data_IF_790296203551
#
_entry.id   IF_790296203551
#
_cell.length_a   1.000
_cell.length_b   1.000
_cell.length_c   1.000
_cell.angle_alpha   90.00
_cell.angle_beta   90.00
_cell.angle_gamma   90.00
#
_symmetry.space_group_name_H-M   'P 1'
#
loop_
_entity.id
_entity.type
_entity.pdbx_description
1 polymer ?
#
# COMPACT_ATOMS: atom_id res chain seq x y z
N UNK A 1 -28.82 23.78 5.18
CA UNK A 1 -27.67 22.41 5.38
C UNK A 1 -27.11 21.58 5.99
N UNK A 2 -27.70 20.43 6.67
CA UNK A 2 -27.40 19.61 7.89
C UNK A 2 -26.23 18.95 7.81
N UNK A 3 -25.32 18.69 8.67
CA UNK A 3 -24.06 17.68 9.00
C UNK A 3 -23.68 17.25 9.60
N UNK A 4 -23.47 15.84 10.24
CA UNK A 4 -23.05 14.92 11.13
C UNK A 4 -21.58 14.82 11.31
N UNK A 5 -20.61 15.28 12.04
CA UNK A 5 -19.32 14.78 12.29
C UNK A 5 -19.37 13.71 13.47
N UNK A 6 -18.48 12.80 13.36
CA UNK A 6 -18.24 11.98 14.41
C UNK A 6 -17.43 11.39 14.74
N UNK A 7 -16.58 11.03 16.08
CA UNK A 7 -15.62 9.87 15.99
C UNK A 7 -15.84 8.84 16.72
N UNK A 8 -15.55 7.60 16.64
CA UNK A 8 -15.72 6.47 17.66
C UNK A 8 -14.42 5.69 17.46
N UNK A 9 -13.76 4.94 18.32
CA UNK A 9 -13.08 4.20 18.69
C UNK A 9 -13.41 2.59 18.84
N UNK A 10 -12.35 1.79 18.49
CA UNK A 10 -12.47 0.30 18.69
C UNK A 10 -10.87 -0.15 19.11
N UNK A 11 -11.02 -1.53 19.60
CA UNK A 11 -9.26 -1.75 19.55
C UNK A 11 -9.47 -2.87 18.93
N UNK A 12 -7.90 -2.53 18.01
CA UNK A 12 -7.92 -3.29 15.99
C UNK A 12 -6.43 -4.02 16.77
N UNK A 13 -6.50 -5.77 15.99
CA UNK A 13 -4.98 -6.27 15.84
C UNK A 13 -4.65 -5.97 14.27
N UNK A 14 -3.69 -6.91 13.90
CA UNK A 14 -2.82 -6.87 12.61
C UNK A 14 -4.39 -6.88 12.03
N UNK A 15 -4.31 -6.23 10.60
CA UNK A 15 -5.15 -5.61 9.48
C UNK A 15 -4.99 -7.41 8.70
N UNK A 16 -4.01 -7.33 7.86
CA UNK A 16 -3.40 -9.28 7.68
C UNK A 16 -3.19 -10.06 8.33
N UNK A 17 -3.29 -11.37 8.14
CA UNK A 17 -3.22 -12.28 9.13
C UNK A 17 -1.47 -12.32 8.88
N UNK A 18 -0.58 -12.56 9.97
CA UNK A 18 0.34 -13.19 9.96
C UNK A 18 1.48 -11.94 10.39
N UNK A 19 1.07 -10.42 10.35
CA UNK A 19 1.94 -9.04 10.74
C UNK A 19 2.72 -9.39 9.59
N UNK A 20 4.19 -9.07 9.38
CA UNK A 20 4.78 -8.86 8.01
C UNK A 20 5.38 -10.51 7.22
N UNK A 21 4.20 -11.77 7.73
CA UNK A 21 3.70 -12.51 6.77
C UNK A 21 3.55 -11.93 5.39
N UNK A 22 4.61 -12.51 3.91
CA UNK A 22 4.28 -11.87 2.68
C UNK A 22 2.92 -12.47 2.58
N UNK A 23 2.38 -11.66 1.61
CA UNK A 23 0.76 -12.25 0.84
C UNK A 23 0.69 -11.81 -0.73
N UNK A 24 0.07 -12.69 -1.22
CA UNK A 24 -0.17 -12.63 -2.99
C UNK A 24 -1.43 -11.68 -3.06
N UNK A 25 -1.51 -11.23 -4.19
CA UNK A 25 -2.52 -10.05 -4.72
C UNK A 25 -2.54 -10.39 -6.42
N UNK A 26 -3.74 -10.21 -6.42
CA UNK A 26 -4.03 -10.13 -8.42
C UNK A 26 -4.63 -8.69 -8.80
N UNK A 27 -4.60 -8.96 -10.14
CA UNK A 27 -5.02 -7.75 -10.50
C UNK A 27 -6.19 -7.90 -11.11
N UNK A 28 -6.96 -6.65 -11.01
CA UNK A 28 -8.36 -6.56 -10.77
C UNK A 28 -9.13 -6.06 -12.90
N UNK A 29 -9.71 -6.79 -13.16
CA UNK A 29 -10.17 -5.81 -14.46
C UNK A 29 -11.16 -4.91 -14.34
N UNK A 30 -11.84 -4.79 -12.68
CA UNK A 30 -12.45 -3.87 -12.07
C UNK A 30 -11.76 -2.65 -11.54
N UNK A 31 -12.39 -1.16 -12.13
CA UNK A 31 -12.31 0.27 -11.05
C UNK A 31 -12.78 0.23 -9.79
N UNK A 32 -11.73 1.07 -8.86
CA UNK A 32 -12.58 1.41 -7.85
C UNK A 32 -12.79 2.83 -7.83
N UNK A 33 -11.93 3.38 -8.86
CA UNK A 33 -12.57 4.76 -8.96
C UNK A 33 -12.22 5.18 -10.44
N UNK A 34 -12.81 5.75 -11.09
CA UNK A 34 -12.33 6.73 -12.19
C UNK A 34 -11.26 7.29 -12.62
N UNK A 35 -10.55 7.89 -13.78
CA UNK A 35 -9.63 9.13 -13.82
C UNK A 35 -9.29 10.15 -12.80
N UNK A 36 -10.43 10.85 -13.29
CA UNK A 36 -11.32 12.14 -12.34
C UNK A 36 -12.44 11.89 -11.83
N UNK A 37 -12.76 10.96 -10.30
CA UNK A 37 -13.12 10.85 -10.06
C UNK A 37 -12.99 10.95 -8.83
N UNK A 38 -13.57 9.91 -7.78
CA UNK A 38 -13.58 10.50 -5.90
C UNK A 38 -12.10 9.52 -5.69
N UNK A 39 -11.27 8.89 -6.25
CA UNK A 39 -10.32 8.05 -6.05
C UNK A 39 -9.11 8.73 -4.79
N UNK A 40 -8.78 9.74 -5.04
CA UNK A 40 -7.85 10.69 -4.20
C UNK A 40 -8.79 11.57 -3.04
N UNK A 41 -10.20 10.96 -3.09
CA UNK A 41 -11.12 11.59 -1.82
C UNK A 41 -11.57 10.01 -1.11
N UNK A 42 -11.77 10.21 0.59
CA UNK A 42 -11.56 9.01 1.49
C UNK A 42 -13.13 8.76 1.11
N UNK A 43 -14.12 8.39 0.43
CA UNK A 43 -15.32 8.47 -0.07
C UNK A 43 -15.63 7.02 -0.07
N UNK A 44 -17.21 7.02 0.51
CA UNK A 44 -17.15 4.98 0.42
C UNK A 44 -17.57 4.48 -0.49
N UNK A 45 -17.87 5.25 -2.03
CA UNK A 45 -18.26 5.09 -3.22
C UNK A 45 -17.35 4.28 -3.36
N UNK A 46 -16.00 4.80 -3.43
CA UNK A 46 -14.37 4.40 -3.98
C UNK A 46 -14.33 2.48 -3.26
N UNK A 47 -14.98 2.58 -2.08
CA UNK A 47 -15.26 1.32 -1.09
C UNK A 47 -16.04 0.37 -1.97
N UNK A 48 -17.37 1.06 -2.26
CA UNK A 48 -18.70 0.34 -2.89
C UNK A 48 -18.26 -0.50 -4.24
N UNK A 49 -17.41 0.24 -4.78
CA UNK A 49 -16.76 -0.05 -6.43
C UNK A 49 -15.61 -1.31 -5.60
N UNK A 50 -15.47 -1.54 -4.83
CA UNK A 50 -14.19 -2.53 -4.38
C UNK A 50 -14.77 -3.42 -3.51
N UNK A 51 -15.95 -3.74 -3.43
CA UNK A 51 -16.90 -5.07 -2.85
C UNK A 51 -16.38 -6.50 -3.78
N UNK A 52 -16.42 -6.35 -5.07
CA UNK A 52 -17.37 -7.01 -6.04
C UNK A 52 -15.69 -8.01 -6.19
N UNK A 53 -14.54 -7.09 -7.01
CA UNK A 53 -12.96 -7.48 -7.12
C UNK A 53 -12.49 -8.12 -5.95
N UNK A 54 -12.50 -7.37 -4.65
CA UNK A 54 -12.21 -7.83 -3.36
C UNK A 54 -12.60 -9.20 -2.76
N UNK A 55 -13.81 -9.49 -3.33
CA UNK A 55 -14.42 -10.49 -2.65
C UNK A 55 -14.53 -11.76 -3.81
N UNK A 56 -14.05 -11.34 -5.08
CA UNK A 56 -13.43 -12.45 -6.38
C UNK A 56 -11.80 -12.69 -6.11
N UNK A 57 -10.88 -11.79 -5.79
CA UNK A 57 -9.87 -12.21 -5.12
C UNK A 57 -9.24 -13.10 -4.04
N UNK A 58 -10.51 -12.83 -2.89
CA UNK A 58 -10.60 -13.82 -1.77
C UNK A 58 -10.99 -15.20 -2.37
N UNK A 59 -12.09 -14.94 -2.64
CA UNK A 59 -12.65 -16.44 -3.74
C UNK A 59 -11.36 -17.10 -4.28
N UNK A 60 -10.24 -16.72 -5.13
CA UNK A 60 -9.16 -17.15 -5.52
C UNK A 60 -8.05 -17.32 -4.74
N UNK A 61 -8.66 -16.83 -3.26
CA UNK A 61 -7.14 -17.18 -2.17
C UNK A 61 -6.04 -16.14 -2.58
N UNK A 62 -6.31 -15.36 -3.05
CA UNK A 62 -5.47 -13.57 -2.58
C UNK A 62 -5.92 -12.71 -1.49
N UNK A 63 -4.85 -11.70 -0.54
CA UNK A 63 -5.34 -11.30 0.24
C UNK A 63 -6.60 -10.69 -0.01
N UNK A 64 -6.22 -9.28 -1.45
CA UNK A 64 -6.99 -8.49 -2.06
C UNK A 64 -6.50 -8.51 -3.43
N UNK A 65 -7.63 -7.46 -4.50
CA UNK A 65 -6.65 -7.25 -5.82
C UNK A 65 -5.92 -6.10 -5.44
N UNK A 66 -4.63 -5.88 -6.83
CA UNK A 66 -4.65 -4.82 -7.44
C UNK A 66 -5.78 -4.27 -8.30
N UNK A 67 -5.53 -2.38 -8.00
CA UNK A 67 -6.14 -1.50 -9.29
C UNK A 67 -5.09 -1.45 -9.93
N UNK A 68 -5.67 -1.14 -11.24
CA UNK A 68 -4.70 -0.10 -12.19
C UNK A 68 -5.04 1.21 -12.64
N UNK A 69 -4.18 1.91 -13.09
CA UNK A 69 -5.43 2.91 -13.75
C UNK A 69 -6.43 2.85 -14.39
N UNK A 70 -7.20 3.68 -14.29
CA UNK A 70 -8.63 3.48 -15.30
C UNK A 70 -8.86 3.94 -16.40
N UNK A 71 -7.99 4.57 -17.08
CA UNK A 71 -7.50 4.92 -18.53
C UNK A 71 -7.12 3.73 -19.64
N UNK A 72 -5.57 3.23 -18.76
CA UNK A 72 -5.01 2.38 -20.12
C UNK A 72 -4.96 1.19 -19.45
N UNK A 73 -4.99 0.57 -17.61
CA UNK A 73 -4.78 -0.73 -16.94
C UNK A 73 -3.42 -0.95 -17.73
N UNK A 74 -2.70 -0.46 -17.18
CA UNK A 74 -0.80 -0.32 -17.75
C UNK A 74 -0.08 0.09 -16.35
N UNK A 75 -0.89 0.74 -15.42
CA UNK A 75 0.67 1.10 -14.20
C UNK A 75 -0.48 0.85 -13.06
N UNK A 76 0.18 0.37 -12.01
CA UNK A 76 -0.37 0.53 -10.64
C UNK A 76 -1.05 1.19 -10.03
N UNK A 77 -2.01 1.60 -9.54
CA UNK A 77 -2.57 2.43 -8.81
C UNK A 77 -2.45 2.29 -6.98
N UNK A 78 -3.27 1.03 -6.75
CA UNK A 78 -3.66 0.84 -5.24
C UNK A 78 -3.84 -0.60 -4.99
N UNK A 79 -3.40 -1.08 -4.02
CA UNK A 79 -3.32 -2.62 -3.49
C UNK A 79 -4.64 -2.48 -2.03
N UNK A 80 -5.97 -3.35 -2.65
CA UNK A 80 -6.89 -3.06 -2.29
C UNK A 80 -7.69 -1.51 -1.84
N UNK A 81 -7.08 -1.50 -0.47
CA UNK A 81 -7.73 0.49 0.13
C UNK A 81 -6.00 0.05 1.51
N UNK A 82 -5.33 0.15 0.28
CA UNK A 82 -3.72 0.53 0.62
C UNK A 82 -2.69 1.14 -0.36
N UNK A 83 -1.90 1.69 -0.58
CA UNK A 83 -0.92 2.40 -1.89
C UNK A 83 0.06 1.24 -1.69
N UNK A 84 0.90 0.86 -3.03
CA UNK A 84 1.55 0.05 -3.36
C UNK A 84 2.56 0.79 -3.23
N UNK A 85 4.04 0.64 -2.64
CA UNK A 85 5.10 0.59 -3.16
C UNK A 85 6.35 -0.55 -3.81
N UNK A 86 7.31 -0.42 -4.49
CA UNK A 86 8.47 -0.71 -4.87
C UNK A 86 9.69 -0.31 -4.06
N UNK A 87 10.81 -1.55 -3.85
CA UNK A 87 11.92 -1.68 -3.59
C UNK A 87 12.94 -1.78 -4.97
N UNK A 88 13.47 -0.71 -6.07
CA UNK A 88 14.21 -1.49 -6.84
C UNK A 88 15.53 -2.03 -6.61
N UNK A 89 15.98 -2.91 -6.95
CA UNK A 89 16.69 -3.78 -7.02
C UNK A 89 18.25 -2.92 -7.26
N UNK A 90 18.33 -1.61 -7.48
CA UNK A 90 19.40 -0.29 -7.32
C UNK A 90 18.90 0.55 -5.62
N UNK A 91 17.75 -0.05 -5.05
CA UNK A 91 17.80 0.32 -3.43
C UNK A 91 16.89 1.58 -3.75
N UNK A 92 16.14 2.08 -4.66
CA UNK A 92 15.38 3.10 -4.62
C UNK A 92 14.03 2.62 -4.26
N UNK A 93 13.22 3.85 -3.47
CA UNK A 93 11.83 3.55 -2.96
C UNK A 93 10.75 4.49 -3.86
N UNK A 94 10.01 3.68 -4.78
CA UNK A 94 8.99 3.89 -5.78
C UNK A 94 7.50 3.58 -5.43
N UNK A 95 6.57 4.89 -5.48
CA UNK A 95 5.12 4.74 -4.67
C UNK A 95 4.65 4.96 -6.31
N UNK A 96 3.31 4.41 -6.70
CA UNK A 96 2.76 5.13 -7.65
C UNK A 96 2.33 6.82 -7.55
N UNK A 97 2.13 7.68 -8.08
CA UNK A 97 1.29 8.85 -8.59
C UNK A 97 0.57 8.99 -9.58
N UNK A 98 -1.18 9.30 -8.83
CA UNK A 98 -2.06 9.62 -10.02
C UNK A 98 -2.74 10.27 -9.47
N UNK A 99 -4.21 10.90 -9.68
CA UNK A 99 -5.12 11.56 -9.30
C UNK A 99 -5.76 10.77 -8.95
N UNK A 100 -6.24 9.82 -8.95
CA UNK A 100 -7.05 8.50 -8.97
C UNK A 100 -7.09 7.55 -7.15
N UNK A 101 -5.76 7.91 -7.04
CA UNK A 101 -5.16 7.02 -5.63
C UNK A 101 -5.26 8.17 -4.78
N UNK A 102 -5.72 7.65 -3.59
CA UNK A 102 -5.82 8.06 -2.36
C UNK A 102 -4.58 8.18 -1.52
N UNK A 103 -4.37 9.54 -1.03
CA UNK A 103 -2.90 10.10 -0.49
C UNK A 103 -2.96 9.55 0.69
N UNK A 104 -2.43 8.37 0.81
CA UNK A 104 -2.09 7.68 2.39
C UNK A 104 -1.02 8.41 3.08
N UNK A 105 -1.44 8.59 4.23
CA UNK A 105 -0.68 9.68 4.82
C UNK A 105 0.98 7.99 5.36
N UNK A 106 0.29 7.10 5.89
CA UNK A 106 1.21 6.28 6.08
C UNK A 106 2.49 5.91 4.85
N UNK A 107 1.86 6.17 3.22
CA UNK A 107 2.79 6.37 2.06
C UNK A 107 4.09 7.45 2.31
N UNK A 108 3.12 8.87 2.64
CA UNK A 108 4.07 9.47 3.29
C UNK A 108 5.28 9.78 3.99
N UNK A 109 4.56 9.32 5.32
CA UNK A 109 5.72 9.00 6.17
C UNK A 109 7.12 7.81 6.01
N UNK A 110 6.42 6.80 5.03
CA UNK A 110 7.51 5.84 4.45
C UNK A 110 8.31 6.84 3.75
N UNK A 111 8.25 7.53 2.81
CA UNK A 111 8.83 7.86 1.81
C UNK A 111 9.95 8.89 2.57
N UNK A 112 9.39 9.68 3.16
CA UNK A 112 10.19 10.22 4.40
C UNK A 112 11.13 9.67 5.02
N UNK A 113 10.89 8.40 5.75
CA UNK A 113 11.71 7.37 6.43
C UNK A 113 12.71 6.76 5.18
N UNK A 114 12.57 6.22 4.38
CA UNK A 114 13.45 6.15 3.32
C UNK A 114 14.34 6.74 2.71
N UNK A 115 13.81 8.06 3.03
CA UNK A 115 15.05 9.21 2.55
C UNK A 115 16.11 9.49 3.50
N UNK A 116 15.30 9.99 4.75
CA UNK A 116 15.75 10.32 5.75
C UNK A 116 16.33 9.71 6.52
N UNK A 117 16.33 8.52 6.85
CA UNK A 117 16.15 7.37 7.85
C UNK A 117 17.09 6.45 7.00
N UNK A 118 17.23 5.87 5.74
CA UNK A 118 17.80 4.72 5.39
C UNK A 118 18.48 5.23 4.41
N UNK A 119 18.55 6.36 4.02
CA UNK A 119 19.18 7.49 2.93
C UNK A 119 19.14 6.48 1.18
N UNK A 120 18.26 5.87 1.02
CA UNK A 120 17.39 6.06 -0.04
C UNK A 120 16.91 7.03 -1.41
N UNK A 121 17.00 6.66 -2.74
CA UNK A 121 16.39 7.56 -3.32
C UNK A 121 15.26 7.43 -3.19
N UNK A 122 14.26 8.38 -3.29
CA UNK A 122 12.82 8.26 -3.16
C UNK A 122 11.67 8.75 -4.93
N UNK A 123 10.74 8.13 -5.32
CA UNK A 123 10.20 8.49 -6.40
C UNK A 123 8.56 8.42 -6.04
N UNK A 124 8.06 9.72 -6.37
CA UNK A 124 6.42 8.90 -6.47
C UNK A 124 6.75 9.29 -8.14
N UNK A 125 5.56 8.10 -9.02
CA UNK A 125 5.73 8.50 -10.30
C UNK A 125 4.93 7.21 -10.69
N UNK A 126 4.85 6.87 -12.26
CA UNK A 126 4.29 5.53 -12.84
C UNK A 126 4.97 3.93 -12.62
N UNK A 127 4.26 3.40 -12.20
CA UNK A 127 4.32 2.17 -11.85
C UNK A 127 3.75 0.87 -12.86
N UNK A 128 4.65 0.51 -14.07
CA UNK A 128 3.97 -0.21 -14.83
C UNK A 128 4.11 -1.98 -14.29
N UNK A 129 2.87 -2.16 -14.80
CA UNK A 129 2.16 -3.79 -14.03
C UNK A 129 3.53 -4.82 -15.24
N UNK A 130 3.82 -4.31 -16.56
CA UNK A 130 4.22 -5.12 -17.17
C UNK A 130 6.27 -5.11 -16.86
N UNK A 131 6.40 -4.53 -15.95
CA UNK A 131 7.50 -3.54 -15.33
C UNK A 131 8.05 -4.40 -13.88
N UNK A 132 7.64 -5.44 -13.23
CA UNK A 132 8.11 -5.55 -11.99
C UNK A 132 8.63 -6.35 -11.60
N UNK A 133 9.81 -6.67 -12.31
CA UNK A 133 11.40 -7.05 -12.63
C UNK A 133 12.26 -6.17 -12.09
N UNK A 134 11.69 -4.87 -12.00
CA UNK A 134 12.65 -3.97 -11.23
C UNK A 134 12.53 -3.91 -10.37
N UNK A 135 11.85 -4.47 -9.51
CA UNK A 135 11.44 -4.49 -7.66
C UNK A 135 12.24 -5.45 -7.31
N UNK A 136 13.11 -5.58 -6.20
CA UNK A 136 13.52 -6.76 -5.37
C UNK A 136 12.44 -7.28 -4.38
N UNK A 137 12.03 -5.79 -4.13
CA UNK A 137 10.79 -6.24 -2.88
C UNK A 137 9.54 -5.35 -3.38
N UNK A 138 8.67 -5.65 -2.69
CA UNK A 138 7.32 -5.04 -2.95
C UNK A 138 6.37 -5.21 -1.89
N UNK A 139 5.47 -4.24 -1.11
CA UNK A 139 4.60 -4.20 -0.07
C UNK A 139 3.44 -2.92 -0.35
N UNK A 140 2.12 -3.33 0.45
CA UNK A 140 0.98 -3.08 0.54
C UNK A 140 1.15 -1.91 2.16
N UNK A 141 0.95 0.06 1.40
CA UNK A 141 0.89 0.28 3.20
C UNK A 141 -0.26 1.45 3.38
N UNK A 142 -0.82 1.47 4.46
CA UNK A 142 -1.96 2.05 5.49
C UNK A 142 -2.29 2.12 6.52
N UNK A 143 -3.02 2.85 7.30
CA UNK A 143 -2.98 3.01 8.65
C UNK A 143 -3.45 1.69 9.20
N UNK A 144 -4.14 0.98 8.83
CA UNK A 144 -4.81 -0.52 9.49
C UNK A 144 -3.63 -1.50 8.89
N UNK A 145 -2.76 -1.81 7.48
CA UNK A 145 -2.06 -2.45 7.21
C UNK A 145 -0.42 -2.03 8.28
N UNK A 146 -0.40 -1.06 8.56
CA UNK A 146 1.03 -0.39 8.56
C UNK A 146 2.07 -0.59 7.10
N UNK A 147 2.47 -2.04 6.98
CA UNK A 147 3.08 -2.50 6.09
C UNK A 147 3.10 -3.73 5.63
N UNK A 148 2.32 -4.43 4.63
CA UNK A 148 2.07 -5.50 4.51
C UNK A 148 2.82 -5.83 2.95
N UNK A 149 3.66 -6.65 2.83
CA UNK A 149 4.53 -7.29 2.47
C UNK A 149 3.97 -7.93 0.75
N UNK A 150 4.26 -7.43 -0.05
CA UNK A 150 3.63 -8.57 -1.65
C UNK A 150 4.46 -9.47 -1.42
N UNK A 151 4.06 -10.52 -1.17
CA UNK A 151 4.61 -11.80 -1.68
C UNK A 151 5.16 -12.15 -3.26
N UNK A 152 3.56 -12.35 -3.96
CA UNK A 152 3.67 -11.96 -4.90
C UNK A 152 2.44 -11.08 -6.00
N UNK A 153 1.89 -10.92 -7.59
CA UNK A 153 1.19 -10.25 -8.20
C UNK A 153 0.96 -11.28 -9.14
N UNK A 154 -0.31 -11.98 -9.23
CA UNK A 154 -1.14 -12.37 -10.40
C UNK A 154 -1.55 -11.50 -11.41
N UNK A 155 -0.99 -11.73 -12.93
CA UNK A 155 -1.42 -10.90 -13.58
C UNK A 155 -1.92 -11.43 -15.30
N UNK A 156 -2.81 -11.70 -15.27
CA UNK A 156 -3.80 -12.70 -16.39
C UNK A 156 -3.03 -13.82 -16.05
N UNK A 157 -1.89 -14.75 -16.79
CA UNK A 157 -1.61 -16.28 -16.35
C UNK A 157 -0.24 -16.01 -15.65
N UNK A 158 0.44 -14.88 -15.64
CA UNK A 158 1.86 -14.78 -14.79
C UNK A 158 1.93 -14.33 -13.41
N UNK A 159 2.20 -15.11 -12.73
CA UNK A 159 2.93 -14.98 -11.35
C UNK A 159 3.74 -14.39 -11.02
N UNK A 160 4.12 -12.97 -10.45
CA UNK A 160 5.44 -12.27 -10.28
C UNK A 160 6.21 -12.35 -8.88
N UNK A 161 6.50 -13.35 -8.58
CA UNK A 161 7.13 -13.26 -6.85
C UNK A 161 8.52 -12.24 -7.00
N UNK A 162 8.27 -11.21 -5.71
CA UNK A 162 9.78 -9.91 -5.74
C UNK A 162 10.97 -10.96 -4.95
N UNK A 163 10.42 -10.84 -3.64
CA UNK A 163 11.40 -11.34 -2.78
C UNK A 163 11.43 -13.00 -2.64
N UNK A 164 10.15 -12.92 -1.43
CA UNK A 164 9.49 -14.10 -1.67
C UNK A 164 8.19 -14.45 -0.56
N UNK A 165 7.39 -15.24 -1.08
CA UNK A 165 6.38 -15.45 -1.09
C UNK A 165 6.05 -16.05 0.99
N UNK A 166 7.12 -16.58 1.29
CA UNK A 166 7.51 -16.68 3.12
C UNK A 166 8.03 -15.66 3.95
N UNK A 167 8.78 -15.04 3.38
CA UNK A 167 9.83 -14.22 3.99
C UNK A 167 9.98 -12.82 3.41
N UNK A 168 9.56 -12.17 4.79
CA UNK A 168 10.21 -10.50 4.03
C UNK A 168 11.29 -10.11 3.74
N UNK A 169 11.66 -9.38 2.66
CA UNK A 169 12.89 -8.55 2.56
C UNK A 169 12.97 -7.66 3.26
N UNK A 170 14.32 -7.47 3.07
CA UNK A 170 15.36 -7.19 4.32
C UNK A 170 14.82 -5.15 4.26
N UNK A 171 14.55 -4.68 3.01
CA UNK A 171 14.38 -3.12 3.34
C UNK A 171 12.73 -2.66 3.91
N UNK A 172 11.80 -4.02 3.65
CA UNK A 172 10.80 -3.64 3.87
C UNK A 172 10.39 -3.42 5.28
N UNK A 173 11.14 -4.86 5.87
CA UNK A 173 11.42 -4.94 7.36
C UNK A 173 11.96 -3.81 8.05
N UNK A 174 12.99 -3.04 8.10
CA UNK A 174 13.91 -2.01 7.95
C UNK A 174 12.81 -0.55 8.27
N UNK A 175 12.19 -0.19 7.11
CA UNK A 175 10.98 0.38 6.70
C UNK A 175 9.62 0.13 7.91
N UNK A 176 9.02 -0.99 8.20
CA UNK A 176 8.46 -1.66 9.15
C UNK A 176 8.61 -0.81 10.31
N UNK A 177 9.94 -1.55 10.83
CA UNK A 177 10.61 -1.33 12.22
C UNK A 177 10.78 -0.29 12.72
N UNK A 178 11.13 0.88 12.36
CA UNK A 178 11.21 2.50 11.64
C UNK A 178 10.16 3.02 12.24
N UNK A 179 8.68 2.69 11.44
CA UNK A 179 7.80 3.48 11.43
C UNK A 179 7.29 2.95 12.67
N UNK A 180 7.24 1.27 13.07
CA UNK A 180 6.17 1.21 14.25
C UNK A 180 7.02 1.37 15.38
N UNK A 181 8.56 1.75 15.29
CA UNK A 181 9.58 2.08 16.63
C UNK A 181 8.93 3.61 16.83
N UNK A 182 8.68 4.59 15.79
CA UNK A 182 8.01 5.70 15.70
C UNK A 182 6.34 5.77 16.23
N UNK A 183 5.97 4.71 15.82
CA UNK A 183 4.31 5.30 16.44
C UNK A 183 4.54 4.79 18.45
N UNK A 184 5.05 3.66 18.32
CA UNK A 184 5.28 3.28 19.66
C UNK A 184 5.92 3.85 20.70
N UNK A 185 7.40 4.88 20.61
CA UNK A 185 7.44 5.87 21.32
C UNK A 185 8.98 4.83 21.23
N UNK A 186 9.67 3.74 21.08
CA UNK A 186 10.72 3.13 21.06
C UNK A 186 11.91 3.72 20.08
N UNK A 187 11.38 4.71 19.03
CA UNK A 187 12.88 5.21 18.21
C UNK A 187 12.06 6.71 18.00
N UNK A 188 13.09 7.70 18.13
CA UNK A 188 13.14 9.41 17.84
C UNK A 188 12.32 9.81 16.61
N UNK A 189 10.92 9.68 16.62
CA UNK A 189 10.40 10.25 16.00
C UNK A 189 10.51 11.73 15.08
N UNK A 190 10.29 12.26 13.84
CA UNK A 190 10.54 13.28 13.01
C UNK A 190 9.50 14.05 13.82
N UNK A 191 10.19 15.37 13.90
CA UNK A 191 9.44 16.98 14.53
C UNK A 191 7.84 16.93 14.17
N UNK A 192 7.06 17.00 15.16
CA UNK A 192 5.57 17.63 14.73
C UNK A 192 4.67 15.77 14.34
N UNK A 193 5.13 14.76 14.60
CA UNK A 193 4.75 13.74 13.72
C UNK A 193 3.84 12.86 15.30
N UNK A 194 4.27 13.00 16.20
CA UNK A 194 3.96 12.87 17.57
C UNK A 194 2.61 13.54 18.34
N UNK A 195 1.59 13.18 18.76
CA UNK A 195 0.95 14.14 19.47
C UNK A 195 0.48 13.04 20.59
N UNK A 196 1.14 13.71 21.68
CA UNK A 196 0.37 12.87 22.91
C UNK A 196 -1.18 13.27 23.39
N UNK A 197 -1.23 12.24 23.54
CA UNK A 197 -2.83 12.44 24.62
C UNK A 197 -3.02 12.37 25.85
N UNK A 198 -3.11 13.56 26.41
CA UNK A 198 -3.61 14.12 27.84
C UNK A 198 -4.05 13.47 28.50
#
# INVERSE_FOLDING_TARGET
TEYIFSIFVMPVGAYFKGGLTPTNFIVSEYDRAAHVGTGAAKVGGNYAASLLPGKEAKERHFSDCIYLDPLTHTKIEEVGAANFFGITKDNQFITPYSPSILPSITKYSLLWLAEHRLGMTVKEGDVYVDQLDIFAEAGACGTAAVISPVGGIQNGDDFHVFYSETEVGPVTRRLYDELVGIQYGDVEAPEGWIQKVL
#
